data_IF_933565419619
#
_entry.id   IF_933565419619
#
_cell.length_a   1.000
_cell.length_b   1.000
_cell.length_c   1.000
_cell.angle_alpha   90.00
_cell.angle_beta   90.00
_cell.angle_gamma   90.00
#
_symmetry.space_group_name_H-M   'P 1'
#
loop_
_entity.id
_entity.type
_entity.pdbx_description
1 polymer ?
#
# COMPACT_ATOMS: atom_id res chain seq x y z
N UNK A 1 10.53 17.44 14.06
CA UNK A 1 10.46 18.29 13.01
C UNK A 1 9.02 17.93 11.95
N UNK A 2 8.45 18.75 12.03
CA UNK A 2 7.40 18.78 10.85
C UNK A 2 7.59 18.41 10.01
N UNK A 3 6.61 17.17 9.08
CA UNK A 3 6.45 16.45 8.39
C UNK A 3 6.17 17.82 7.12
N UNK A 4 7.68 17.61 6.25
CA UNK A 4 7.96 18.69 5.05
C UNK A 4 7.01 17.36 3.93
N UNK A 5 6.26 18.52 3.54
CA UNK A 5 5.74 18.16 2.30
C UNK A 5 7.11 17.65 1.30
N UNK A 6 6.32 17.14 -0.07
CA UNK A 6 7.28 16.60 -1.21
C UNK A 6 7.25 17.98 -2.02
N UNK A 7 6.21 18.71 -2.38
CA UNK A 7 5.78 19.61 -2.97
C UNK A 7 6.36 21.01 -2.36
N UNK A 8 7.00 21.61 -3.29
CA UNK A 8 7.32 22.68 -3.24
C UNK A 8 6.20 24.06 -3.10
N UNK A 9 5.28 23.94 -3.39
CA UNK A 9 4.42 25.08 -3.78
C UNK A 9 3.36 24.74 -2.09
N UNK A 10 3.70 23.66 -1.43
CA UNK A 10 3.06 23.82 0.11
C UNK A 10 4.46 24.03 1.07
N UNK A 11 4.26 25.20 1.67
CA UNK A 11 5.08 24.86 2.69
C UNK A 11 5.06 24.53 3.93
N UNK A 12 6.22 24.47 5.20
CA UNK A 12 5.55 23.81 6.13
C UNK A 12 4.34 24.50 7.15
N UNK A 13 4.59 25.74 6.96
CA UNK A 13 3.62 26.58 7.47
C UNK A 13 2.43 26.73 7.03
N UNK A 14 2.05 26.32 6.10
CA UNK A 14 1.11 26.20 5.10
C UNK A 14 -0.46 25.53 6.04
N UNK A 15 -1.41 25.89 6.38
CA UNK A 15 -2.46 25.45 6.90
C UNK A 15 -2.86 24.28 7.09
N UNK A 16 -2.98 23.76 5.75
CA UNK A 16 -2.99 22.33 5.22
C UNK A 16 -1.67 21.31 4.86
N UNK A 17 -0.61 21.93 5.18
CA UNK A 17 0.55 20.58 5.25
C UNK A 17 0.29 19.53 5.88
N UNK A 18 -0.17 19.84 6.79
CA UNK A 18 -0.23 18.35 8.19
C UNK A 18 -1.17 17.45 7.23
N UNK A 19 -1.97 17.97 7.08
CA UNK A 19 -3.42 16.77 5.77
C UNK A 19 -3.27 16.47 4.63
N UNK A 20 -1.94 17.44 3.96
CA UNK A 20 -1.53 17.37 2.80
C UNK A 20 -0.18 15.85 2.70
N UNK A 21 0.57 16.22 3.40
CA UNK A 21 1.92 15.51 3.90
C UNK A 21 1.22 14.04 4.38
N UNK A 22 0.39 13.83 5.09
CA UNK A 22 -0.19 12.93 5.54
C UNK A 22 -1.04 11.94 4.14
N UNK A 23 -2.35 12.13 4.07
CA UNK A 23 -2.78 11.83 2.47
C UNK A 23 -1.71 11.51 1.18
N UNK A 24 -0.61 12.30 1.23
CA UNK A 24 0.17 12.03 0.23
C UNK A 24 1.04 10.51 0.56
N UNK A 25 1.92 10.79 2.24
CA UNK A 25 2.45 9.71 2.15
C UNK A 25 2.09 8.33 2.10
N UNK A 26 0.67 8.11 2.52
CA UNK A 26 -0.61 7.30 2.62
C UNK A 26 -0.86 7.15 0.63
N UNK A 27 -0.57 7.75 -0.32
CA UNK A 27 -1.00 7.83 -1.30
C UNK A 27 -2.18 7.83 -2.02
N UNK A 28 -3.20 8.77 -0.74
CA UNK A 28 -4.17 8.87 -1.49
C UNK A 28 -4.96 10.17 -1.89
N UNK A 29 -3.47 11.07 -2.02
CA UNK A 29 -3.38 12.46 -2.73
C UNK A 29 -1.95 11.99 -3.59
N UNK A 30 -2.12 12.56 -5.15
CA UNK A 30 -0.85 12.98 -5.41
C UNK A 30 -0.52 14.21 -5.73
N UNK A 31 0.69 14.88 -6.28
CA UNK A 31 1.11 15.71 -6.93
C UNK A 31 0.91 15.89 -8.40
N UNK A 32 1.34 17.04 -9.01
CA UNK A 32 1.03 17.04 -10.58
C UNK A 32 3.22 16.26 -10.64
N UNK A 33 3.06 16.06 -12.26
CA UNK A 33 4.36 15.23 -11.99
C UNK A 33 5.86 16.55 -12.25
N UNK A 34 5.45 17.86 -12.12
CA UNK A 34 6.22 18.95 -11.95
C UNK A 34 6.72 19.49 -10.61
N UNK A 35 6.14 18.58 -9.50
CA UNK A 35 6.49 18.45 -8.20
C UNK A 35 5.89 19.50 -7.32
N UNK A 36 4.77 19.92 -7.76
CA UNK A 36 3.47 20.76 -7.51
C UNK A 36 2.39 20.23 -6.72
N UNK A 37 1.82 20.46 -5.95
CA UNK A 37 0.58 20.14 -5.24
C UNK A 37 -0.51 20.90 -5.76
N UNK A 38 -0.44 22.62 -5.84
CA UNK A 38 -1.59 23.20 -6.19
C UNK A 38 -2.52 23.44 -5.74
N UNK A 39 -2.54 23.60 -4.14
CA UNK A 39 -3.54 23.43 -3.40
C UNK A 39 -4.47 24.56 -3.38
N UNK A 40 -4.43 25.91 -3.87
CA UNK A 40 -5.38 26.62 -3.93
C UNK A 40 -6.00 26.55 -5.55
N UNK A 41 -5.77 25.55 -6.22
CA UNK A 41 -6.53 25.28 -7.61
C UNK A 41 -7.57 23.98 -7.20
N UNK A 42 -8.32 24.33 -8.03
CA UNK A 42 -10.44 23.86 -7.99
C UNK A 42 -9.57 22.94 -8.29
N UNK A 43 -10.36 21.37 -7.63
CA UNK A 43 -10.47 19.55 -8.05
C UNK A 43 -11.19 19.45 -9.29
N UNK A 44 -10.95 19.05 -9.92
CA UNK A 44 -11.51 18.11 -11.17
C UNK A 44 -12.20 17.05 -10.44
N UNK A 45 -13.55 16.80 -11.23
CA UNK A 45 -14.28 15.73 -10.86
C UNK A 45 -13.23 13.89 -10.73
N UNK A 46 -13.06 13.99 -11.62
CA UNK A 46 -11.89 13.04 -12.04
C UNK A 46 -10.73 13.19 -11.05
N UNK A 47 -10.67 14.13 -11.11
CA UNK A 47 -9.26 14.01 -9.67
C UNK A 47 -9.94 13.37 -8.57
N UNK A 48 -10.92 14.38 -7.99
CA UNK A 48 -11.92 13.29 -6.48
C UNK A 48 -11.78 12.29 -6.30
N UNK A 49 -13.01 11.87 -7.81
CA UNK A 49 -12.90 10.74 -8.22
C UNK A 49 -11.99 9.42 -7.74
N UNK A 50 -10.67 9.69 -7.98
CA UNK A 50 -9.24 9.29 -7.53
C UNK A 50 -8.92 9.48 -6.43
N UNK A 51 -8.89 10.67 -5.60
CA UNK A 51 -8.85 11.01 -4.54
C UNK A 51 -9.70 10.04 -2.98
N UNK A 52 -11.10 10.20 -3.64
CA UNK A 52 -11.72 9.44 -3.00
C UNK A 52 -11.92 7.54 -2.88
N UNK A 53 -11.47 7.07 -4.11
CA UNK A 53 -11.40 5.70 -4.12
C UNK A 53 -9.94 5.03 -3.65
N UNK A 54 -9.07 5.69 -3.42
CA UNK A 54 -7.80 5.95 -2.63
C UNK A 54 -7.66 6.13 -1.36
N UNK A 55 -8.64 6.96 -0.65
CA UNK A 55 -8.79 7.15 0.75
C UNK A 55 -9.96 6.06 1.11
N UNK A 56 -11.10 5.53 0.75
CA UNK A 56 -11.63 4.51 0.92
C UNK A 56 -11.64 3.42 0.44
N UNK A 57 -10.78 3.07 0.28
CA UNK A 57 -10.30 1.51 -0.06
C UNK A 57 -11.12 1.02 -1.16
N UNK A 58 -11.59 1.74 -1.64
CA UNK A 58 -12.92 1.00 -2.68
C UNK A 58 -11.78 0.03 -3.96
N UNK A 59 -12.57 -0.73 -4.36
CA UNK A 59 -12.38 -1.83 -5.37
C UNK A 59 -12.19 -0.72 -6.40
N UNK A 60 -11.44 -1.11 -7.52
CA UNK A 60 -11.29 -0.29 -8.83
C UNK A 60 -12.42 -1.09 -9.73
N UNK A 61 -12.94 -0.87 -10.03
CA UNK A 61 -13.89 -1.01 -11.47
C UNK A 61 -12.93 -1.90 -12.45
N UNK A 62 -13.50 -3.76 -12.48
CA UNK A 62 -12.94 -3.95 -14.20
C UNK A 62 -13.96 -3.78 -15.03
N UNK A 63 -14.72 -3.41 -14.62
CA UNK A 63 -15.87 -2.77 -16.23
C UNK A 63 -15.06 -2.22 -17.31
N UNK A 64 -15.31 -2.42 -18.56
CA UNK A 64 -14.51 -1.96 -19.46
C UNK A 64 -15.90 -1.37 -20.66
N UNK A 65 -16.50 -0.93 -20.17
CA UNK A 65 -17.60 0.56 -20.73
C UNK A 65 -17.94 1.27 -19.24
N UNK A 66 -17.81 2.50 -19.73
CA UNK A 66 -18.49 3.50 -18.89
C UNK A 66 -20.34 3.74 -19.38
N UNK A 67 -21.12 4.09 -18.17
CA UNK A 67 -22.28 4.43 -17.98
C UNK A 67 -22.49 5.74 -18.85
N UNK A 68 -21.17 6.99 -18.51
CA UNK A 68 -21.00 8.06 -19.10
C UNK A 68 -20.35 8.25 -20.55
N UNK A 69 -21.48 9.26 -21.46
CA UNK A 69 -20.77 9.26 -22.89
C UNK A 69 -19.69 10.12 -23.09
N UNK A 70 -18.90 10.61 -21.63
CA UNK A 70 -18.21 11.52 -21.73
C UNK A 70 -16.58 11.09 -20.75
N UNK A 71 -16.63 9.88 -20.54
CA UNK A 71 -15.72 9.17 -19.79
C UNK A 71 -15.01 8.17 -21.18
N UNK A 72 -13.89 8.45 -21.58
CA UNK A 72 -12.93 7.55 -21.85
C UNK A 72 -12.62 6.56 -21.28
N UNK A 73 -12.76 5.10 -21.60
CA UNK A 73 -12.34 3.89 -21.67
C UNK A 73 -10.76 4.00 -21.35
N UNK A 74 -9.75 4.59 -21.75
CA UNK A 74 -8.52 4.84 -22.27
C UNK A 74 -8.17 5.89 -21.15
N UNK A 75 -8.71 6.73 -20.72
CA UNK A 75 -8.46 8.05 -19.61
C UNK A 75 -8.15 7.45 -18.23
N UNK A 76 -6.90 8.03 -17.82
CA UNK A 76 -6.29 7.20 -16.55
C UNK A 76 -7.56 7.52 -15.32
N UNK A 77 -8.78 7.84 -15.58
CA UNK A 77 -9.73 8.52 -14.48
C UNK A 77 -10.86 7.62 -14.87
N UNK A 78 -10.78 6.57 -15.85
CA UNK A 78 -11.91 5.57 -16.14
C UNK A 78 -12.22 5.03 -15.13
N UNK A 79 -11.22 4.13 -14.28
CA UNK A 79 -11.51 3.38 -13.53
C UNK A 79 -11.96 3.50 -11.77
N UNK A 80 -11.52 5.01 -12.12
CA UNK A 80 -11.76 5.34 -10.62
C UNK A 80 -13.74 6.06 -10.91
N UNK A 81 -13.85 6.94 -11.86
CA UNK A 81 -15.09 7.23 -11.87
C UNK A 81 -16.20 5.48 -11.75
N UNK A 82 -15.59 5.10 -12.56
CA UNK A 82 -16.48 3.78 -12.93
C UNK A 82 -16.91 2.84 -11.51
N UNK A 83 -15.51 3.40 -10.08
CA UNK A 83 -15.64 2.80 -9.09
C UNK A 83 -16.93 3.39 -8.30
N UNK A 84 -17.37 4.78 -8.36
CA UNK A 84 -17.84 5.39 -7.27
C UNK A 84 -19.34 6.15 -8.11
N UNK A 85 -19.48 5.56 -9.23
CA UNK A 85 -21.09 5.80 -10.28
C UNK A 85 -22.42 5.72 -9.07
N UNK A 86 -22.31 5.05 -8.22
CA UNK A 86 -23.66 5.58 -7.21
C UNK A 86 -23.40 6.93 -6.51
N UNK A 87 -22.16 6.79 -5.98
CA UNK A 87 -21.67 7.80 -4.78
C UNK A 87 -21.28 9.18 -5.10
N UNK A 88 -21.39 9.17 -6.61
CA UNK A 88 -20.98 10.53 -7.27
C UNK A 88 -21.45 10.19 -8.95
N UNK A 89 -23.25 10.49 -8.65
CA UNK A 89 -23.56 9.94 -10.00
C UNK A 89 -23.50 10.93 -11.30
N UNK A 90 -23.66 11.45 -12.32
CA UNK A 90 -23.25 11.87 -13.42
C UNK A 90 -24.56 12.79 -13.42
N UNK A 91 -24.55 13.69 -14.65
CA UNK A 91 -25.93 14.30 -14.79
C UNK A 91 -26.84 13.87 -16.35
N UNK A 92 -27.94 14.16 -16.31
CA UNK A 92 -28.58 14.16 -17.47
C UNK A 92 -28.45 15.22 -18.09
N UNK A 93 -28.41 14.62 -19.82
CA UNK A 93 -28.29 16.03 -20.82
C UNK A 93 -29.39 17.24 -20.86
N UNK A 94 -28.78 18.31 -21.17
CA UNK A 94 -29.58 19.01 -21.08
C UNK A 94 -29.81 19.13 -22.62
N UNK A 95 -29.52 18.53 -23.38
CA UNK A 95 -29.71 18.81 -25.03
C UNK A 95 -31.01 18.05 -25.35
N UNK A 96 -32.07 18.50 -26.35
CA UNK A 96 -33.29 17.81 -26.66
C UNK A 96 -32.49 16.17 -27.52
N UNK A 97 -33.47 15.63 -26.97
CA UNK A 97 -33.22 14.24 -27.25
C UNK A 97 -31.77 13.70 -27.41
N UNK A 98 -31.33 13.74 -26.18
CA UNK A 98 -29.91 13.27 -25.74
C UNK A 98 -29.95 12.75 -24.49
N UNK A 99 -30.41 11.64 -24.20
CA UNK A 99 -30.79 10.81 -22.80
C UNK A 99 -29.83 10.10 -22.19
N UNK A 100 -28.11 10.23 -22.75
CA UNK A 100 -27.16 9.79 -21.98
C UNK A 100 -26.66 10.57 -20.94
N UNK A 101 -26.32 9.78 -20.23
CA UNK A 101 -25.66 10.25 -19.05
C UNK A 101 -23.96 10.68 -18.86
N UNK A 102 -23.58 12.28 -18.64
CA UNK A 102 -22.29 12.71 -18.14
C UNK A 102 -21.60 13.45 -16.86
N UNK A 103 -20.37 12.18 -16.60
CA UNK A 103 -20.03 13.06 -15.78
C UNK A 103 -19.23 14.15 -15.18
N UNK A 104 -18.66 14.78 -16.58
CA UNK A 104 -18.22 15.77 -16.81
C UNK A 104 -17.00 15.86 -15.79
N UNK A 105 -16.11 15.11 -16.23
CA UNK A 105 -14.81 14.14 -15.36
C UNK A 105 -13.88 16.00 -15.83
N UNK A 106 -13.39 16.52 -16.22
CA UNK A 106 -12.89 18.05 -16.20
C UNK A 106 -13.96 19.36 -15.61
N UNK A 107 -15.10 19.22 -15.33
CA UNK A 107 -15.51 20.62 -14.40
C UNK A 107 -14.93 20.15 -12.93
N UNK A 108 -14.94 21.37 -12.37
CA UNK A 108 -14.49 21.48 -10.94
C UNK A 108 -15.55 20.47 -9.96
N UNK A 109 -15.30 19.85 -9.06
CA UNK A 109 -16.10 19.11 -8.24
C UNK A 109 -16.63 20.28 -7.24
N UNK A 110 -18.05 20.41 -6.71
CA UNK A 110 -18.56 21.23 -6.05
C UNK A 110 -18.19 20.97 -4.51
N UNK A 111 -18.39 21.52 -3.44
CA UNK A 111 -18.26 21.49 -2.24
C UNK A 111 -19.06 20.35 -1.64
N UNK A 112 -20.92 20.52 -2.29
CA UNK A 112 -21.44 19.12 -2.72
C UNK A 112 -21.57 18.28 -2.67
N UNK A 113 -21.04 18.01 -3.92
CA UNK A 113 -20.36 16.62 -4.99
C UNK A 113 -19.50 15.79 -3.81
N UNK A 114 -18.69 16.54 -3.46
CA UNK A 114 -17.38 16.32 -2.39
C UNK A 114 -18.12 15.62 -0.99
N UNK A 115 -18.41 16.37 -0.17
CA UNK A 115 -19.65 15.46 0.89
C UNK A 115 -20.46 14.54 0.56
N UNK A 116 -21.21 14.80 0.23
CA UNK A 116 -22.17 13.85 -0.74
C UNK A 116 -21.50 12.51 -1.12
N UNK A 117 -20.31 12.58 -1.77
CA UNK A 117 -19.87 11.41 -2.18
C UNK A 117 -18.94 10.58 -1.16
N UNK A 118 -18.48 11.27 -0.35
CA UNK A 118 -17.94 10.93 0.79
C UNK A 118 -19.02 10.54 1.54
N UNK A 119 -19.75 10.66 2.15
CA UNK A 119 -20.56 10.32 3.10
C UNK A 119 -21.20 9.01 2.46
N UNK A 120 -22.15 8.88 1.23
CA UNK A 120 -22.39 8.20 0.35
C UNK A 120 -20.97 6.80 0.33
N UNK A 121 -20.20 6.72 0.64
CA UNK A 121 -18.47 5.98 0.20
C UNK A 121 -18.67 5.45 1.41
N UNK A 122 -18.88 6.01 2.73
CA UNK A 122 -18.81 5.57 4.30
C UNK A 122 -20.10 4.79 4.34
N UNK A 123 -21.35 4.71 3.89
CA UNK A 123 -22.16 3.96 4.22
C UNK A 123 -22.95 4.35 5.85
N UNK A 124 -22.90 5.67 6.08
CA UNK A 124 -23.72 5.64 7.61
C UNK A 124 -25.40 5.20 7.33
N UNK A 125 -25.25 5.23 8.50
CA UNK A 125 -27.01 5.13 8.39
C UNK A 125 -27.38 6.23 9.15
N UNK A 126 -28.52 6.78 7.84
CA UNK A 126 -28.88 8.44 7.86
C UNK A 126 -30.33 8.25 8.49
N UNK A 127 -30.78 6.97 8.64
CA UNK A 127 -32.70 7.00 9.09
C UNK A 127 -32.91 8.01 10.36
N UNK A 128 -32.07 8.37 10.76
CA UNK A 128 -32.40 9.42 12.27
C UNK A 128 -32.69 10.76 11.08
N UNK A 129 -32.45 11.31 10.19
CA UNK A 129 -32.85 12.39 9.33
C UNK A 129 -33.82 12.12 8.58
N UNK A 130 -34.81 11.21 8.67
CA UNK A 130 -35.66 11.04 7.89
C UNK A 130 -37.10 11.20 8.50
N UNK A 131 -38.31 11.92 7.81
CA UNK A 131 -37.73 13.04 7.39
C UNK A 131 -37.05 14.21 7.65
N UNK A 132 -36.48 14.82 6.91
CA UNK A 132 -35.43 15.66 6.84
C UNK A 132 -35.40 16.60 8.10
N UNK A 133 -34.97 16.63 9.14
CA UNK A 133 -34.71 17.58 10.12
C UNK A 133 -34.00 18.68 9.76
N UNK A 134 -33.97 19.53 9.41
CA UNK A 134 -33.33 20.79 8.78
C UNK A 134 -32.41 21.72 9.87
N UNK A 135 -32.88 21.48 11.53
CA UNK A 135 -32.66 22.41 12.18
C UNK A 135 -31.33 22.03 12.63
N UNK A 136 -30.37 21.11 12.16
CA UNK A 136 -29.05 20.95 12.62
C UNK A 136 -28.40 21.87 11.46
N UNK A 137 -28.65 22.04 10.49
CA UNK A 137 -27.93 22.58 9.05
C UNK A 137 -28.39 24.07 9.31
N UNK A 138 -29.84 24.42 9.66
CA UNK A 138 -30.23 25.65 9.92
C UNK A 138 -29.61 26.45 10.97
N UNK A 139 -29.18 25.92 12.29
CA UNK A 139 -28.17 26.20 13.16
C UNK A 139 -26.59 26.44 12.52
N UNK A 140 -26.07 26.07 11.95
CA UNK A 140 -24.70 25.78 11.42
C UNK A 140 -24.59 26.69 10.42
N UNK A 141 -25.65 26.78 8.87
CA UNK A 141 -25.49 27.01 7.82
C UNK A 141 -26.49 28.29 7.73
N UNK A 142 -26.39 29.60 7.65
CA UNK A 142 -27.25 30.61 6.83
C UNK A 142 -27.59 30.22 5.53
N UNK A 143 -27.43 29.45 4.79
CA UNK A 143 -27.09 29.16 3.35
C UNK A 143 -28.10 28.02 3.21
N UNK A 144 -28.18 26.87 4.62
CA UNK A 144 -28.69 25.80 4.35
C UNK A 144 -29.86 25.57 3.78
N UNK A 145 -30.86 26.33 3.16
CA UNK A 145 -31.61 26.21 1.92
C UNK A 145 -31.78 26.15 0.43
N UNK A 146 -30.51 26.82 0.32
CA UNK A 146 -29.86 26.45 -0.76
C UNK A 146 -29.53 24.99 -1.45
N UNK A 147 -28.86 23.67 -0.28
CA UNK A 147 -28.71 22.91 -0.25
C UNK A 147 -30.14 22.02 -0.71
N UNK A 148 -29.98 21.10 -1.46
CA UNK A 148 -31.05 19.66 -1.94
C UNK A 148 -31.64 19.22 -1.02
N UNK A 149 -32.75 19.18 -0.68
CA UNK A 149 -33.52 18.25 0.36
C UNK A 149 -32.76 16.63 0.54
N UNK A 150 -32.60 16.36 -0.74
CA UNK A 150 -31.94 15.11 -0.86
C UNK A 150 -30.66 14.77 -0.47
N UNK A 151 -29.96 15.96 -0.54
CA UNK A 151 -28.73 15.80 -0.37
C UNK A 151 -28.44 16.42 1.61
N UNK A 152 -29.18 16.64 2.24
CA UNK A 152 -29.18 17.37 3.38
C UNK A 152 -28.83 16.66 4.62
N UNK A 153 -29.55 15.39 4.74
CA UNK A 153 -29.14 14.06 5.32
C UNK A 153 -27.43 13.58 5.43
N UNK A 154 -26.77 13.27 4.24
CA UNK A 154 -25.50 13.35 3.91
C UNK A 154 -24.29 14.51 4.42
N UNK A 155 -24.95 15.96 4.34
CA UNK A 155 -24.22 17.00 4.83
C UNK A 155 -24.74 16.95 6.11
N UNK A 156 -25.51 16.99 6.64
CA UNK A 156 -25.76 16.80 8.31
C UNK A 156 -25.20 16.02 8.97
N UNK A 157 -24.98 14.65 8.72
CA UNK A 157 -24.17 13.84 9.02
C UNK A 157 -22.59 13.80 9.05
N UNK A 158 -22.10 14.97 7.59
CA UNK A 158 -20.78 15.28 7.63
C UNK A 158 -20.60 16.64 8.78
N UNK A 159 -21.49 17.34 8.81
CA UNK A 159 -20.98 18.30 10.32
C UNK A 159 -20.86 17.53 11.47
N UNK A 160 -22.14 16.51 11.42
CA UNK A 160 -22.26 15.48 13.15
C UNK A 160 -20.98 15.41 13.27
N UNK A 161 -20.33 14.79 12.38
CA UNK A 161 -18.79 13.58 12.25
C UNK A 161 -17.91 14.54 12.17
N UNK A 162 -18.10 16.39 12.44
CA UNK A 162 -17.15 16.87 12.03
C UNK A 162 -16.02 16.70 10.84
N UNK A 163 -16.25 15.89 9.61
CA UNK A 163 -15.58 15.98 8.80
C UNK A 163 -15.70 17.68 7.66
N UNK A 164 -16.77 18.45 7.88
CA UNK A 164 -16.85 19.87 7.60
C UNK A 164 -17.42 20.46 8.29
N UNK A 165 -17.04 22.07 8.62
CA UNK A 165 -17.20 22.86 9.20
C UNK A 165 -17.92 24.09 8.46
N UNK A 166 -17.93 24.29 7.12
CA UNK A 166 -18.49 25.38 6.93
C UNK A 166 -17.43 26.88 6.42
N UNK A 167 -17.98 27.71 5.83
CA UNK A 167 -16.85 28.77 5.69
C UNK A 167 -16.88 29.80 6.83
N UNK A 168 -15.87 30.44 7.27
CA UNK A 168 -15.91 31.58 8.07
C UNK A 168 -17.33 32.67 8.05
N UNK A 169 -18.07 32.72 7.48
CA UNK A 169 -19.02 33.41 6.73
C UNK A 169 -20.01 32.47 7.34
N UNK A 170 -19.74 31.31 7.56
CA UNK A 170 -20.95 30.98 8.38
C UNK A 170 -22.43 30.01 7.02
N UNK A 171 -21.43 29.90 6.29
CA UNK A 171 -22.31 29.57 4.88
C UNK A 171 -21.78 27.89 4.79
N UNK A 172 -22.47 26.90 4.00
CA UNK A 172 -22.12 25.86 3.40
C UNK A 172 -21.59 25.85 2.18
N UNK A 173 -21.92 26.56 1.28
CA UNK A 173 -21.74 27.05 -0.01
C UNK A 173 -21.35 26.02 -1.06
N UNK A 174 -22.82 25.16 -0.84
CA UNK A 174 -22.47 23.48 -1.89
C UNK A 174 -21.98 23.95 -3.33
N UNK A 175 -23.24 24.64 -4.10
CA UNK A 175 -22.92 24.87 -5.06
C UNK A 175 -21.25 25.53 -5.79
N UNK A 176 -20.66 25.81 -5.07
CA UNK A 176 -19.27 25.86 -5.60
C UNK A 176 -18.27 25.17 -5.44
N UNK A 177 -17.14 25.50 -6.50
CA UNK A 177 -15.62 24.37 -6.78
C UNK A 177 -15.36 24.50 -5.66
N UNK A 178 -14.71 23.55 -5.32
CA UNK A 178 -13.58 23.42 -4.05
C UNK A 178 -12.17 23.40 -4.36
N UNK A 179 -11.36 23.55 -3.46
CA UNK A 179 -10.00 23.94 -3.45
C UNK A 179 -9.22 22.23 -2.80
N UNK A 180 -7.97 22.24 -3.53
CA UNK A 180 -7.23 20.60 -3.61
C UNK A 180 -7.17 20.71 -2.07
N UNK A 181 -6.80 21.76 -1.48
CA UNK A 181 -6.59 21.96 0.14
C UNK A 181 -7.25 21.41 1.14
N UNK A 182 -8.64 21.95 1.18
CA UNK A 182 -9.71 21.81 1.30
C UNK A 182 -10.82 20.48 1.39
N UNK A 183 -10.20 20.10 -0.07
CA UNK A 183 -10.74 18.20 -0.35
C UNK A 183 -9.35 17.60 0.73
N UNK A 184 -8.22 18.05 0.59
CA UNK A 184 -7.20 16.77 1.61
C UNK A 184 -7.31 17.27 3.10
N UNK A 185 -8.04 18.31 3.70
CA UNK A 185 -8.74 18.26 5.11
C UNK A 185 -9.67 17.78 5.24
N UNK A 186 -10.33 17.89 4.19
CA UNK A 186 -11.76 16.63 4.21
C UNK A 186 -11.36 15.57 4.39
N UNK A 187 -10.93 14.91 3.49
CA UNK A 187 -10.36 13.75 3.42
C UNK A 187 -9.72 13.27 4.56
N UNK A 188 -8.68 13.75 5.02
CA UNK A 188 -8.13 13.67 6.38
C UNK A 188 -8.65 13.25 7.45
N UNK A 189 -9.68 14.28 7.80
CA UNK A 189 -10.73 14.14 8.69
C UNK A 189 -11.40 12.82 8.41
N UNK A 190 -11.90 12.62 7.58
CA UNK A 190 -13.31 11.59 7.50
C UNK A 190 -12.43 9.76 7.21
N UNK A 191 -11.07 10.19 6.79
CA UNK A 191 -10.31 8.71 7.22
C UNK A 191 -8.77 8.94 7.70
N UNK A 192 -8.88 8.89 9.14
CA UNK A 192 -7.90 9.92 10.09
C UNK A 192 -7.11 8.33 10.06
N UNK A 193 -5.76 8.75 9.94
CA UNK A 193 -4.57 7.71 10.33
C UNK A 193 -4.88 7.22 11.94
N UNK A 194 -5.33 6.04 12.02
CA UNK A 194 -5.55 5.27 13.57
C UNK A 194 -4.32 5.51 14.66
N UNK A 195 -2.85 6.30 13.82
CA UNK A 195 -1.99 6.62 14.94
C UNK A 195 -1.92 8.12 16.11
N UNK A 196 -2.95 8.52 15.21
CA UNK A 196 -3.30 10.38 16.32
C UNK A 196 -3.43 9.64 17.28
N UNK A 197 -4.60 8.69 17.87
CA UNK A 197 -5.24 8.33 18.98
C UNK A 197 -3.56 7.56 19.85
N UNK A 198 -3.02 7.34 18.94
CA UNK A 198 -1.66 6.81 19.68
C UNK A 198 -1.11 7.76 20.32
N UNK A 199 -0.55 9.05 19.68
CA UNK A 199 0.09 10.11 20.12
C UNK A 199 -0.63 10.84 21.70
N UNK A 200 -1.58 10.88 21.52
CA UNK A 200 -2.29 11.68 22.26
C UNK A 200 -2.51 10.55 23.63
N UNK A 201 -2.29 9.23 23.80
CA UNK A 201 -2.25 7.88 24.33
C UNK A 201 -0.79 8.35 25.20
N UNK A 202 0.42 8.50 24.02
CA UNK A 202 1.89 8.80 24.50
C UNK A 202 2.14 9.93 25.67
N UNK A 203 1.68 11.06 25.83
CA UNK A 203 1.43 12.33 26.06
C UNK A 203 0.71 12.27 27.50
N UNK A 204 0.03 11.50 27.81
CA UNK A 204 -1.36 11.28 29.06
C UNK A 204 -0.68 10.43 29.89
N UNK A 205 0.00 9.25 29.81
CA UNK A 205 0.28 8.17 30.68
C UNK A 205 1.94 7.78 30.43
N UNK A 206 2.07 7.62 31.64
CA UNK A 206 3.65 7.49 32.73
C UNK A 206 3.58 5.84 32.83
N UNK A 207 2.98 5.21 31.92
CA UNK A 207 2.81 3.43 32.28
C UNK A 207 3.12 3.03 31.10
N UNK A 208 4.05 1.99 31.79
CA UNK A 208 4.78 1.24 30.75
C UNK A 208 3.81 0.28 29.71
N UNK A 209 4.24 0.17 28.06
CA UNK A 209 3.33 -0.25 27.56
C UNK A 209 3.21 -1.18 27.45
N UNK A 210 1.79 -1.96 27.15
CA UNK A 210 1.63 -3.52 27.21
C UNK A 210 2.08 -3.75 25.81
N UNK A 211 3.33 -5.18 26.20
CA UNK A 211 3.93 -5.62 25.42
C UNK A 211 3.25 -5.89 23.78
N UNK A 212 3.22 -5.93 22.75
CA UNK A 212 2.77 -6.03 21.57
C UNK A 212 2.44 -7.91 21.53
N UNK A 213 2.12 -8.46 22.13
CA UNK A 213 1.69 -9.76 22.37
C UNK A 213 0.63 -9.83 23.40
N UNK A 214 -0.62 -8.90 23.35
CA UNK A 214 -1.33 -8.28 24.28
C UNK A 214 -2.65 -8.32 23.63
N UNK A 215 -2.19 -7.45 22.22
CA UNK A 215 -3.16 -6.82 21.50
C UNK A 215 -3.01 -8.14 20.38
N UNK A 216 -4.77 -8.54 19.68
CA UNK A 216 -4.31 -9.35 18.61
C UNK A 216 -4.19 -8.14 17.12
N UNK A 217 -3.20 -8.71 16.81
CA UNK A 217 -2.75 -8.22 15.82
C UNK A 217 -3.85 -8.09 14.53
N UNK A 218 -4.46 -6.78 14.11
CA UNK A 218 -4.77 -6.41 13.29
C UNK A 218 -4.37 -6.23 11.76
N UNK A 219 -2.83 -6.38 12.00
CA UNK A 219 -2.36 -6.04 10.93
C UNK A 219 -1.46 -7.13 10.40
N UNK A 220 -1.25 -6.92 9.03
CA UNK A 220 0.32 -7.38 8.40
C UNK A 220 1.56 -6.37 8.44
N UNK A 221 2.16 -6.47 9.42
CA UNK A 221 3.45 -5.68 9.35
C UNK A 221 4.86 -6.33 8.56
N UNK A 222 5.39 -5.48 8.19
CA UNK A 222 6.16 -5.93 7.17
C UNK A 222 7.58 -5.52 7.00
N UNK A 223 8.81 -5.67 7.39
CA UNK A 223 10.24 -5.22 8.28
C UNK A 223 11.06 -5.40 7.05
N UNK A 224 11.70 -4.59 6.09
CA UNK A 224 12.79 -4.78 5.15
C UNK A 224 14.13 -4.01 5.50
N UNK A 225 14.61 -4.74 6.32
CA UNK A 225 15.86 -4.85 7.23
C UNK A 225 17.06 -4.36 6.32
N UNK A 226 17.69 -3.04 7.08
CA UNK A 226 18.76 -2.57 6.40
C UNK A 226 20.04 -3.40 7.00
N UNK A 227 19.92 -4.26 6.24
CA UNK A 227 21.52 -5.40 6.91
C UNK A 227 22.62 -5.39 5.66
N UNK A 228 23.04 -4.20 5.16
CA UNK A 228 23.48 -4.06 3.70
C UNK A 228 23.42 -4.75 2.59
N UNK A 229 24.22 -5.13 1.57
CA UNK A 229 23.95 -5.83 0.92
C UNK A 229 23.46 -7.18 1.11
N UNK A 230 22.12 -7.52 0.56
CA UNK A 230 21.08 -8.46 0.83
C UNK A 230 19.64 -8.50 1.15
N UNK A 231 19.10 -9.49 0.93
CA UNK A 231 17.58 -9.59 1.96
C UNK A 231 17.75 -9.93 2.74
N UNK A 232 16.28 -9.22 3.63
CA UNK A 232 15.78 -10.28 4.94
C UNK A 232 14.53 -9.39 4.98
N UNK A 233 13.45 -10.06 5.02
CA UNK A 233 12.36 -9.35 5.30
C UNK A 233 11.23 -9.98 6.33
N UNK A 234 11.28 -9.36 7.42
CA UNK A 234 10.63 -10.35 8.38
C UNK A 234 9.18 -9.22 8.94
N UNK A 235 8.00 -10.27 8.86
CA UNK A 235 6.62 -10.27 8.38
C UNK A 235 6.15 -10.97 9.68
N UNK A 236 5.19 -10.04 10.24
CA UNK A 236 4.39 -10.49 11.10
C UNK A 236 2.61 -10.32 10.76
N UNK A 237 2.26 -11.68 11.25
CA UNK A 237 1.00 -11.67 10.52
C UNK A 237 -0.39 -11.34 11.61
N UNK A 238 -1.36 -11.03 10.94
CA UNK A 238 -2.58 -10.49 12.40
C UNK A 238 -2.56 -11.66 13.15
N UNK A 239 -2.88 -12.91 12.84
CA UNK A 239 -3.03 -14.26 13.88
C UNK A 239 -1.81 -14.58 14.91
N UNK A 240 -0.98 -13.48 14.78
CA UNK A 240 0.56 -14.32 15.89
C UNK A 240 1.19 -14.83 14.96
N UNK A 241 1.28 -15.21 13.94
CA UNK A 241 2.17 -15.85 13.52
C UNK A 241 3.35 -15.07 12.52
N UNK A 242 4.37 -15.41 12.32
CA UNK A 242 5.85 -14.76 11.65
C UNK A 242 6.41 -15.63 10.49
N UNK A 243 7.10 -14.78 9.63
CA UNK A 243 7.44 -15.30 8.39
C UNK A 243 8.73 -14.10 8.26
N UNK A 244 10.02 -15.02 8.19
CA UNK A 244 11.12 -14.77 7.54
C UNK A 244 11.61 -15.01 6.36
N UNK A 245 11.83 -14.31 5.25
CA UNK A 245 12.14 -14.35 4.00
C UNK A 245 13.21 -13.56 3.57
N UNK A 246 14.39 -14.67 3.64
CA UNK A 246 15.62 -14.71 3.80
C UNK A 246 16.67 -14.14 4.95
N UNK A 247 18.21 -14.17 4.70
CA UNK A 247 18.83 -13.98 6.14
C UNK A 247 20.16 -13.22 5.77
N UNK A 248 20.06 -12.40 4.91
CA UNK A 248 21.63 -12.01 4.63
C UNK A 248 22.42 -12.79 3.87
N UNK A 249 23.65 -12.01 4.74
CA UNK A 249 25.00 -12.72 4.56
C UNK A 249 25.42 -13.02 5.70
N UNK A 250 26.16 -14.29 6.40
CA UNK A 250 26.15 -14.14 7.51
C UNK A 250 27.27 -13.25 8.71
N UNK A 251 27.07 -12.38 8.14
CA UNK A 251 27.71 -10.81 9.07
C UNK A 251 26.56 -10.72 9.96
N UNK A 252 25.66 -10.51 8.92
CA UNK A 252 24.18 -10.17 9.44
C UNK A 252 23.13 -10.96 10.75
N UNK A 253 24.15 -12.12 10.06
CA UNK A 253 22.90 -13.37 10.90
C UNK A 253 22.53 -13.07 12.63
N UNK A 254 23.08 -12.27 12.97
CA UNK A 254 23.12 -12.12 14.35
C UNK A 254 22.21 -11.00 14.82
N UNK A 255 22.54 -9.65 14.11
CA UNK A 255 21.63 -8.72 14.29
C UNK A 255 20.17 -8.89 13.72
N UNK A 256 20.48 -9.80 12.86
CA UNK A 256 18.39 -10.47 12.30
C UNK A 256 17.99 -10.69 13.36
N UNK A 257 18.42 -12.16 14.05
CA UNK A 257 18.17 -12.85 15.09
C UNK A 257 18.51 -11.78 16.94
N UNK A 258 18.59 -10.71 16.73
CA UNK A 258 18.75 -10.11 17.54
C UNK A 258 17.51 -8.93 17.64
N UNK A 259 17.46 -8.32 16.47
CA UNK A 259 15.99 -7.42 16.02
C UNK A 259 14.70 -8.09 16.36
N UNK A 260 14.52 -9.59 15.47
CA UNK A 260 13.26 -10.45 15.62
C UNK A 260 13.14 -10.49 17.33
N UNK A 261 14.45 -10.92 18.32
CA UNK A 261 13.84 -11.08 19.68
C UNK A 261 13.43 -10.06 20.52
N UNK A 262 14.22 -8.49 19.85
CA UNK A 262 13.73 -7.79 20.37
C UNK A 262 12.14 -7.44 20.41
N UNK A 263 11.82 -7.64 19.04
CA UNK A 263 9.95 -7.66 18.86
C UNK A 263 9.43 -9.05 19.60
N UNK A 264 9.80 -9.47 20.33
CA UNK A 264 9.46 -10.29 21.30
C UNK A 264 9.51 -11.91 21.02
N UNK A 265 9.98 -11.99 19.47
CA UNK A 265 9.77 -13.66 18.99
C UNK A 265 10.67 -14.32 19.27
N UNK A 266 10.50 -15.61 19.39
CA UNK A 266 11.58 -16.92 19.88
C UNK A 266 10.58 -17.56 18.71
N UNK A 267 9.98 -17.88 18.35
CA UNK A 267 9.71 -18.84 16.68
C UNK A 267 9.24 -18.10 15.41
N UNK A 268 9.76 -18.90 14.46
CA UNK A 268 9.61 -18.62 12.79
C UNK A 268 8.86 -19.73 12.81
N UNK A 269 7.47 -19.01 12.30
CA UNK A 269 6.12 -20.18 11.55
C UNK A 269 6.84 -20.56 10.45
N UNK A 270 7.34 -19.54 9.00
CA UNK A 270 7.56 -19.47 8.36
C UNK A 270 8.90 -19.23 7.55
N UNK A 271 9.82 -19.78 7.84
CA UNK A 271 11.26 -19.32 6.81
C UNK A 271 10.95 -19.87 5.39
N UNK A 272 11.37 -18.78 4.61
CA UNK A 272 11.48 -18.42 3.40
C UNK A 272 13.24 -18.50 2.73
N UNK A 273 13.83 -19.12 2.22
CA UNK A 273 14.83 -19.40 1.61
C UNK A 273 14.76 -19.03 0.12
N UNK A 274 15.10 -18.05 -0.90
CA UNK A 274 14.63 -17.51 -1.45
C UNK A 274 15.40 -18.24 -2.74
N UNK A 275 16.63 -18.48 -3.15
CA UNK A 275 17.57 -18.93 -3.02
C UNK A 275 18.85 -19.42 -2.99
N UNK A 276 20.08 -19.83 -3.31
CA UNK A 276 21.15 -20.36 -2.88
C UNK A 276 22.60 -19.47 -2.15
N UNK A 277 22.14 -18.15 -2.72
CA UNK A 277 23.18 -16.69 -2.82
C UNK A 277 23.20 -16.71 -1.75
N UNK A 278 24.80 -16.65 -0.67
CA UNK A 278 25.17 -16.29 0.34
C UNK A 278 24.66 -14.92 1.10
N UNK A 279 24.58 -13.67 -0.06
CA UNK A 279 23.98 -12.62 0.42
C UNK A 279 21.94 -12.48 0.72
N UNK A 280 21.43 -13.97 0.34
CA UNK A 280 20.43 -14.45 0.75
C UNK A 280 20.49 -15.45 1.98
N UNK A 281 21.12 -16.65 2.06
CA UNK A 281 21.04 -18.01 2.93
C UNK A 281 22.33 -17.94 4.17
N UNK A 282 23.64 -16.49 3.72
CA UNK A 282 24.36 -16.33 4.48
C UNK A 282 23.77 -17.00 6.22
N UNK A 283 22.82 -16.20 6.49
CA UNK A 283 22.45 -15.98 7.91
C UNK A 283 21.43 -16.93 8.46
N UNK A 284 21.28 -17.78 7.79
CA UNK A 284 20.25 -18.65 7.92
C UNK A 284 20.53 -20.04 9.09
N UNK A 285 22.25 -19.98 9.16
CA UNK A 285 22.69 -20.68 10.27
C UNK A 285 22.36 -20.11 11.11
N UNK A 286 22.62 -19.19 11.73
CA UNK A 286 22.01 -18.19 12.89
C UNK A 286 20.70 -18.22 13.60
N UNK A 287 19.92 -17.84 12.38
CA UNK A 287 18.59 -18.22 12.53
C UNK A 287 17.98 -19.59 13.08
N UNK A 288 18.30 -20.11 12.27
CA UNK A 288 18.25 -22.05 12.42
C UNK A 288 18.74 -22.44 13.85
N UNK A 289 19.67 -21.79 14.45
CA UNK A 289 20.02 -21.89 15.59
C UNK A 289 19.67 -21.35 17.03
N UNK A 290 19.09 -19.95 16.51
CA UNK A 290 18.11 -19.06 17.38
C UNK A 290 16.73 -19.16 17.52
N UNK A 291 16.25 -19.67 16.84
CA UNK A 291 14.36 -19.91 16.38
C UNK A 291 14.15 -21.43 16.60
N UNK A 292 13.00 -21.32 17.13
CA UNK A 292 12.37 -22.80 16.46
C UNK A 292 11.48 -22.21 15.33
N UNK A 293 11.97 -23.12 14.20
CA UNK A 293 11.31 -22.79 12.79
C UNK A 293 9.96 -24.10 12.99
N UNK A 294 9.13 -23.79 12.24
CA UNK A 294 8.03 -24.44 11.72
C UNK A 294 7.88 -25.24 11.06
N UNK A 295 8.30 -24.51 9.64
CA UNK A 295 8.65 -25.13 8.47
C UNK A 295 9.20 -24.02 7.34
N UNK A 296 10.79 -24.75 7.01
CA UNK A 296 11.21 -23.96 6.00
C UNK A 296 10.80 -24.28 4.23
N UNK A 297 10.68 -23.29 3.81
CA UNK A 297 10.59 -23.27 1.81
C UNK A 297 11.50 -22.63 1.59
N UNK A 298 12.10 -23.60 1.14
CA UNK A 298 13.43 -23.43 -0.35
C UNK A 298 13.21 -24.39 -1.96
N UNK A 299 13.81 -23.54 -3.02
CA UNK A 299 13.69 -24.31 -3.77
C UNK A 299 14.72 -25.52 -3.92
N UNK A 300 14.59 -25.76 -4.97
CA UNK A 300 15.46 -27.15 -5.56
C UNK A 300 16.55 -26.61 -6.13
N UNK A 301 17.11 -25.79 -5.88
CA UNK A 301 18.34 -25.06 -6.23
C UNK A 301 19.46 -25.91 -5.43
N UNK A 302 20.46 -26.33 -6.33
CA UNK A 302 21.72 -26.97 -5.84
C UNK A 302 22.72 -26.70 -6.31
N UNK A 303 23.83 -25.64 -4.97
CA UNK A 303 25.34 -25.44 -5.31
C UNK A 303 26.01 -25.95 -4.23
N UNK A 304 27.15 -25.88 -4.69
CA UNK A 304 28.52 -26.68 -4.28
C UNK A 304 29.01 -25.23 -3.18
N UNK A 305 28.74 -24.22 -2.90
CA UNK A 305 29.10 -23.27 -1.70
C UNK A 305 29.23 -23.98 -0.73
N UNK A 306 30.47 -23.21 0.17
CA UNK A 306 30.03 -23.72 1.78
C UNK A 306 29.27 -23.07 2.51
N UNK A 307 28.57 -22.29 1.90
CA UNK A 307 28.01 -21.69 3.07
C UNK A 307 25.73 -22.53 2.50
N UNK A 308 25.97 -22.61 1.44
CA UNK A 308 24.72 -23.77 0.98
C UNK A 308 24.95 -25.03 2.03
N UNK A 309 26.42 -25.41 1.59
CA UNK A 309 26.41 -27.49 2.42
C UNK A 309 26.40 -26.66 4.14
N UNK A 310 26.66 -26.04 4.75
CA UNK A 310 26.71 -25.36 6.41
C UNK A 310 25.16 -25.23 6.29
N UNK A 311 24.43 -24.82 5.57
CA UNK A 311 23.11 -24.38 5.80
C UNK A 311 22.63 -25.93 5.73
N UNK A 312 22.59 -26.53 4.57
CA UNK A 312 21.61 -28.34 4.87
C UNK A 312 22.40 -29.00 6.08
N UNK A 313 23.72 -29.02 6.16
CA UNK A 313 23.96 -29.57 7.49
C UNK A 313 23.08 -29.13 8.54
N UNK A 314 22.52 -28.28 8.86
CA UNK A 314 21.85 -27.73 10.36
C UNK A 314 20.76 -27.91 9.79
N UNK A 315 19.97 -28.04 8.71
CA UNK A 315 18.59 -28.41 8.46
C UNK A 315 18.55 -29.82 8.86
N UNK A 316 19.41 -30.82 8.53
CA UNK A 316 19.73 -32.20 8.56
C UNK A 316 19.77 -32.47 10.28
N UNK A 317 20.51 -31.74 10.91
CA UNK A 317 21.02 -31.75 12.22
C UNK A 317 19.68 -31.17 12.87
N UNK A 318 19.05 -30.35 12.58
CA UNK A 318 17.93 -29.50 13.66
C UNK A 318 16.57 -30.67 13.44
N UNK A 319 16.59 -31.27 12.43
CA UNK A 319 15.44 -32.19 11.66
C UNK A 319 14.21 -31.15 11.00
N UNK A 320 14.62 -29.76 10.81
CA UNK A 320 13.66 -28.84 10.33
C UNK A 320 12.99 -29.33 9.15
N UNK A 321 11.77 -29.13 9.17
CA UNK A 321 10.49 -29.53 7.80
C UNK A 321 10.70 -28.42 6.66
N UNK A 322 11.35 -29.21 5.65
CA UNK A 322 11.53 -28.78 4.72
C UNK A 322 10.11 -28.66 3.50
N UNK A 323 9.90 -27.85 2.62
CA UNK A 323 8.66 -27.83 2.03
C UNK A 323 9.54 -27.16 0.39
N UNK A 324 9.42 -27.87 -0.48
CA UNK A 324 9.74 -27.46 -1.71
C UNK A 324 9.26 -26.01 -2.33
N UNK A 325 10.06 -24.53 -1.71
CA UNK A 325 9.40 -23.66 -2.68
C UNK A 325 9.34 -23.95 -4.48
N UNK A 326 8.11 -23.64 -4.83
CA UNK A 326 7.80 -23.96 -6.63
C UNK A 326 6.52 -22.66 -6.73
N UNK A 327 6.46 -22.62 -7.91
CA UNK A 327 4.86 -22.40 -8.53
C UNK A 327 3.76 -23.25 -8.09
N UNK A 328 2.79 -22.44 -7.42
CA UNK A 328 1.53 -22.91 -6.97
C UNK A 328 1.57 -23.63 -5.29
N UNK A 329 2.56 -23.80 -4.42
CA UNK A 329 2.37 -24.07 -3.51
C UNK A 329 1.89 -22.91 -2.60
N UNK A 330 1.52 -23.28 -1.82
CA UNK A 330 0.43 -22.17 -0.85
C UNK A 330 1.17 -22.68 0.71
N UNK A 331 1.68 -21.32 1.57
CA UNK A 331 2.17 -21.65 2.62
C UNK A 331 1.04 -21.25 3.59
N UNK A 332 0.32 -20.42 3.31
CA UNK A 332 -1.22 -20.83 4.13
C UNK A 332 -2.28 -19.87 3.01
N UNK A 333 -3.63 -19.89 3.42
CA UNK A 333 -4.66 -19.24 3.23
C UNK A 333 -5.78 -19.36 3.95
N UNK A 334 -6.09 -18.32 4.77
CA UNK A 334 -7.53 -18.52 6.09
C UNK A 334 -8.53 -17.23 5.34
N UNK A 335 -9.51 -17.09 6.18
CA UNK A 335 -10.53 -16.11 5.67
C UNK A 335 -10.04 -14.80 4.68
N UNK A 336 -8.95 -14.06 5.13
CA UNK A 336 -8.70 -12.97 5.01
C UNK A 336 -7.17 -12.24 4.05
N UNK A 337 -6.63 -13.81 4.39
CA UNK A 337 -5.38 -13.91 4.53
C UNK A 337 -4.56 -14.88 3.84
N UNK A 338 -3.79 -14.42 3.15
CA UNK A 338 -2.50 -15.97 1.96
C UNK A 338 -1.78 -15.45 1.93
N UNK A 339 -1.16 -16.47 1.28
CA UNK A 339 0.52 -16.49 1.36
C UNK A 339 0.81 -17.68 0.21
N UNK A 340 1.00 -17.57 -1.22
CA UNK A 340 1.36 -18.01 -2.65
C UNK A 340 2.97 -17.93 -2.59
N UNK A 341 3.46 -19.35 -2.98
CA UNK A 341 4.81 -19.09 -3.82
C UNK A 341 4.35 -19.24 -5.56
N UNK A 342 4.87 -17.94 -6.24
CA UNK A 342 4.54 -17.63 -7.68
C UNK A 342 6.05 -18.41 -8.64
N UNK A 343 6.60 -18.34 -7.70
CA UNK A 343 8.08 -18.77 -8.78
C UNK A 343 8.96 -19.79 -7.59
N UNK A 344 9.89 -20.78 -8.17
CA UNK A 344 10.26 -21.10 -9.81
C UNK A 344 9.03 -21.88 -10.23
N UNK A 345 9.04 -21.77 -11.40
CA UNK A 345 8.10 -22.81 -12.47
C UNK A 345 8.84 -24.22 -13.14
N UNK A 346 10.55 -23.53 -13.13
CA UNK A 346 11.07 -24.28 -14.24
C UNK A 346 11.65 -25.27 -13.10
N UNK A 347 12.28 -26.48 -13.16
CA UNK A 347 13.04 -27.50 -12.42
C UNK A 347 14.55 -27.32 -12.73
N UNK A 348 15.07 -26.33 -14.29
CA UNK A 348 16.12 -26.15 -14.60
C UNK A 348 16.54 -24.33 -15.05
N UNK A 349 17.14 -23.57 -14.10
CA UNK A 349 17.85 -22.82 -14.67
C UNK A 349 19.56 -22.49 -15.04
N UNK A 350 19.63 -21.52 -16.31
CA UNK A 350 21.04 -21.49 -15.89
C UNK A 350 21.40 -20.67 -14.82
N UNK A 351 20.87 -19.41 -14.09
CA UNK A 351 21.37 -18.90 -13.28
C UNK A 351 20.41 -19.15 -12.35
N UNK A 352 21.21 -18.98 -10.51
CA UNK A 352 20.41 -19.37 -9.70
C UNK A 352 19.81 -18.57 -9.16
N UNK A 353 19.63 -17.32 -9.57
CA UNK A 353 18.84 -15.86 -9.25
C UNK A 353 17.53 -16.50 -9.61
N UNK A 354 17.16 -17.05 -10.63
CA UNK A 354 15.68 -17.40 -11.39
C UNK A 354 14.90 -18.66 -10.44
N UNK A 355 16.11 -19.05 -9.33
CA UNK A 355 15.43 -20.17 -8.54
C UNK A 355 14.44 -19.87 -7.65
N UNK A 356 14.30 -17.91 -7.39
CA UNK A 356 14.20 -17.43 -6.42
C UNK A 356 12.62 -17.85 -5.85
N UNK A 357 12.41 -18.54 -4.87
CA UNK A 357 11.19 -18.18 -4.20
C UNK A 357 10.03 -16.89 -4.54
N UNK A 358 9.63 -17.09 -5.26
CA UNK A 358 8.78 -15.26 -5.04
C UNK A 358 7.46 -15.60 -4.55
N UNK A 359 7.46 -14.47 -3.17
CA UNK A 359 6.39 -15.01 -2.05
C UNK A 359 5.06 -13.64 -2.39
N UNK A 360 4.12 -14.03 -2.36
CA UNK A 360 2.84 -13.20 -2.16
C UNK A 360 2.26 -13.01 -0.90
N UNK A 361 1.50 -12.33 -0.19
CA UNK A 361 0.92 -12.82 0.76
C UNK A 361 0.00 -11.18 0.55
N UNK A 362 -1.16 -11.88 0.63
CA UNK A 362 -2.39 -10.96 0.43
C UNK A 362 -3.12 -11.14 1.37
N UNK A 363 -3.72 -10.01 2.30
CA UNK A 363 -4.35 -9.48 3.18
C UNK A 363 -5.65 -8.50 2.91
N UNK A 364 -7.19 -9.31 3.00
CA UNK A 364 -8.14 -8.50 2.52
C UNK A 364 -7.86 -7.65 1.02
N UNK A 365 -7.97 -6.59 0.96
CA UNK A 365 -7.48 -5.69 -0.43
C UNK A 365 -6.07 -5.25 -0.71
N UNK A 366 -5.28 -5.98 0.06
CA UNK A 366 -4.30 -5.66 -0.11
C UNK A 366 -3.56 -6.40 -0.34
N UNK A 367 -1.89 -6.50 -1.07
CA UNK A 367 -0.93 -7.31 -1.35
C UNK A 367 0.66 -6.47 -0.99
N UNK A 368 1.34 -7.86 -0.68
CA UNK A 368 2.76 -7.32 -0.61
C UNK A 368 3.79 -8.77 -1.80
N UNK A 369 4.60 -8.31 -2.55
CA UNK A 369 5.51 -9.16 -3.79
C UNK A 369 6.69 -9.06 -3.28
N UNK A 370 7.28 -10.35 -2.81
CA UNK A 370 8.72 -10.65 -2.41
C UNK A 370 9.42 -11.42 -3.76
N UNK A 371 10.14 -10.79 -4.52
CA UNK A 371 10.81 -11.11 -5.66
C UNK A 371 12.44 -11.88 -5.26
N UNK A 372 12.84 -11.97 -4.31
CA UNK A 372 14.21 -12.43 -4.25
C UNK A 372 15.09 -11.79 -5.32
N UNK A 373 15.99 -12.45 -6.01
CA UNK A 373 16.77 -12.28 -6.72
C UNK A 373 15.67 -12.35 -8.54
N UNK A 374 14.91 -12.71 -8.47
CA UNK A 374 13.73 -13.57 -10.02
C UNK A 374 14.64 -12.52 -10.85
N UNK A 375 14.60 -12.85 -11.86
CA UNK A 375 15.17 -12.15 -13.38
C UNK A 375 14.43 -12.19 -14.29
N UNK A 376 14.41 -11.52 -15.58
CA UNK A 376 13.55 -11.61 -16.09
C UNK A 376 13.12 -12.97 -17.08
N UNK A 377 13.59 -14.09 -17.14
CA UNK A 377 13.03 -15.00 -16.90
C UNK A 377 12.39 -15.73 -16.41
N UNK A 378 12.28 -15.77 -14.57
CA UNK A 378 11.30 -15.86 -14.01
C UNK A 378 10.16 -15.17 -14.37
N UNK A 379 10.22 -13.93 -14.40
CA UNK A 379 9.01 -12.93 -14.40
C UNK A 379 8.43 -13.18 -15.71
N UNK A 380 8.82 -13.52 -17.11
CA UNK A 380 8.22 -13.94 -17.93
C UNK A 380 7.74 -15.57 -17.46
N UNK A 381 8.08 -16.38 -17.10
CA UNK A 381 7.32 -17.39 -16.61
C UNK A 381 5.57 -16.71 -15.58
N UNK A 382 6.32 -16.02 -14.69
CA UNK A 382 4.83 -15.58 -13.31
C UNK A 382 4.03 -14.55 -14.79
N UNK A 383 4.17 -13.84 -15.53
CA UNK A 383 3.17 -13.30 -15.95
C UNK A 383 2.59 -14.55 -17.60
N UNK A 384 3.30 -15.84 -17.67
CA UNK A 384 2.50 -16.27 -18.52
C UNK A 384 1.78 -17.53 -17.40
N UNK A 385 1.94 -17.58 -16.25
CA UNK A 385 1.24 -18.56 -15.59
C UNK A 385 0.09 -17.90 -14.65
N UNK A 386 0.17 -16.75 -14.48
CA UNK A 386 -0.71 -16.19 -13.41
C UNK A 386 -1.44 -14.97 -14.00
N UNK A 387 -2.57 -14.30 -14.21
CA UNK A 387 -3.51 -13.39 -14.48
C UNK A 387 -3.20 -12.40 -13.35
N UNK A 388 -3.98 -10.81 -13.59
CA UNK A 388 -3.34 -9.93 -13.03
C UNK A 388 -4.14 -10.03 -11.52
N UNK A 389 -5.36 -10.56 -11.51
CA UNK A 389 -5.80 -10.63 -9.88
C UNK A 389 -4.75 -11.52 -9.13
N UNK A 390 -4.06 -12.09 -9.74
CA UNK A 390 -2.58 -13.30 -8.63
C UNK A 390 -1.86 -12.59 -8.25
N UNK A 391 -1.56 -11.13 -9.82
CA UNK A 391 0.04 -10.60 -9.35
C UNK A 391 -0.05 -9.76 -8.65
N UNK A 392 -1.30 -8.56 -8.73
CA UNK A 392 -1.32 -7.15 -7.92
C UNK A 392 -0.98 -7.10 -7.18
N UNK A 393 -0.70 -6.29 -6.40
CA UNK A 393 0.42 -6.10 -4.96
C UNK A 393 0.62 -4.53 -4.67
N UNK A 394 -0.10 -3.79 -3.39
CA UNK A 394 0.58 -2.27 -3.05
C UNK A 394 2.13 -2.27 -3.19
N UNK A 395 2.73 -3.28 -2.75
CA UNK A 395 4.09 -2.80 -2.17
C UNK A 395 4.83 -4.12 -2.58
N UNK A 396 5.66 -4.37 -3.57
CA UNK A 396 6.88 -5.10 -4.38
C UNK A 396 8.32 -4.32 -3.72
N UNK A 397 8.90 -5.69 -3.30
CA UNK A 397 10.77 -5.64 -2.89
C UNK A 397 10.77 -6.16 -4.21
N UNK A 398 11.94 -4.90 -4.53
CA UNK A 398 11.97 -5.37 -6.09
C UNK A 398 13.34 -6.38 -6.43
N UNK A 399 13.00 -7.39 -7.65
CA UNK A 399 14.30 -7.92 -7.57
C UNK A 399 15.51 -7.91 -7.95
N UNK A 400 16.70 -8.62 -7.34
CA UNK A 400 17.92 -8.84 -7.76
C UNK A 400 18.84 -7.30 -7.09
N UNK A 401 18.10 -6.94 -6.14
CA UNK A 401 18.47 -5.66 -5.37
C UNK A 401 18.44 -4.22 -6.42
N UNK A 402 17.40 -4.29 -7.10
CA UNK A 402 17.64 -3.28 -8.47
C UNK A 402 18.42 -3.72 -9.23
N UNK A 403 18.99 -4.49 -9.67
CA UNK A 403 19.35 -4.94 -10.61
C UNK A 403 18.65 -4.50 -12.24
N UNK A 404 19.38 -4.37 -13.50
CA UNK A 404 18.88 -3.84 -14.71
C UNK A 404 18.04 -5.18 -15.22
N UNK A 405 18.91 -6.52 -14.53
CA UNK A 405 18.13 -7.95 -15.18
C UNK A 405 17.21 -8.22 -14.90
N UNK A 406 16.23 -7.57 -13.61
CA UNK A 406 14.97 -7.76 -12.92
C UNK A 406 13.93 -6.63 -13.72
N UNK A 407 12.48 -6.84 -12.80
CA UNK A 407 11.77 -5.69 -12.21
C UNK A 407 11.41 -5.45 -13.69
N UNK A 408 11.22 -5.63 -14.64
CA UNK A 408 11.12 -5.25 -16.28
C UNK A 408 9.81 -4.79 -16.26
N UNK A 409 9.73 -3.27 -16.95
CA UNK A 409 7.83 -2.66 -16.89
C UNK A 409 7.15 -3.46 -16.99
N UNK A 410 6.94 -4.77 -18.39
CA UNK A 410 6.21 -5.46 -18.54
C UNK A 410 5.04 -6.43 -17.29
N UNK A 411 6.38 -6.62 -16.24
CA UNK A 411 6.36 -7.45 -15.46
C UNK A 411 5.46 -6.10 -14.24
N UNK A 412 6.44 -4.80 -14.17
CA UNK A 412 6.12 -3.54 -13.11
C UNK A 412 4.38 -3.25 -13.33
N UNK A 413 3.83 -3.31 -14.73
CA UNK A 413 3.05 -2.43 -15.07
C UNK A 413 1.77 -3.80 -14.79
N UNK A 414 1.97 -5.31 -14.31
CA UNK A 414 1.20 -6.40 -14.11
C UNK A 414 0.99 -6.39 -12.81
N UNK A 415 2.17 -6.21 -12.50
CA UNK A 415 2.00 -5.92 -10.65
C UNK A 415 1.01 -4.72 -9.69
N UNK A 416 1.55 -3.76 -10.62
CA UNK A 416 0.75 -2.19 -10.80
C UNK A 416 0.81 -1.87 -9.22
N UNK A 417 2.53 -1.66 -8.47
CA UNK A 417 2.68 -1.33 -7.20
C UNK A 417 2.76 -0.31 -6.79
N UNK A 418 2.06 0.33 -5.94
CA UNK A 418 2.15 1.96 -5.17
C UNK A 418 3.53 1.83 -4.82
N UNK A 419 3.76 1.07 -4.20
CA UNK A 419 5.21 0.83 -3.72
C UNK A 419 6.23 0.43 -4.10
N UNK A 420 7.45 0.83 -4.38
CA UNK A 420 8.61 -0.41 -4.38
C UNK A 420 9.76 -0.30 -3.27
N UNK A 421 10.10 -1.37 -2.57
CA UNK A 421 11.43 -1.48 -1.55
C UNK A 421 12.65 -2.02 -2.73
N UNK A 422 13.70 -1.63 -2.39
CA UNK A 422 15.03 -1.84 -2.59
C UNK A 422 15.86 -2.21 -1.56
N UNK A 423 16.05 -3.43 -1.08
CA UNK A 423 16.93 -4.08 -0.45
C UNK A 423 18.45 -4.06 -1.40
N UNK A 424 19.70 -3.30 -0.52
CA UNK A 424 20.52 -3.12 -0.99
C UNK A 424 21.92 -2.06 -0.43
N UNK A 425 23.30 -2.18 -0.26
CA UNK A 425 23.92 -1.91 0.67
C UNK A 425 24.56 -0.55 -0.13
N UNK A 426 24.72 0.19 0.54
CA UNK A 426 25.30 2.31 0.24
C UNK A 426 26.37 1.91 -0.37
N UNK A 427 27.09 1.01 -0.49
CA UNK A 427 28.24 0.93 -1.45
C UNK A 427 29.10 -0.30 -2.08
N UNK A 428 27.82 -1.10 -2.35
CA UNK A 428 27.52 -2.04 -3.07
C UNK A 428 28.84 -2.19 -4.08
N UNK A 429 29.57 -2.83 -4.43
CA UNK A 429 30.82 -3.48 -6.05
C UNK A 429 29.95 -3.61 -7.14
N UNK A 430 28.04 -4.01 -6.76
CA UNK A 430 27.71 -4.42 -8.14
C UNK A 430 27.07 -3.12 -9.10
N UNK A 431 27.23 -1.93 -8.36
CA UNK A 431 26.45 -0.71 -8.65
C UNK A 431 24.74 -1.21 -8.79
N UNK A 432 23.92 -1.71 -7.68
CA UNK A 432 22.90 -1.69 -7.64
C UNK A 432 22.13 -0.82 -6.54
N UNK A 433 20.98 0.00 -6.57
CA UNK A 433 20.16 -0.10 -7.65
C UNK A 433 20.68 0.62 -8.97
N UNK A 434 20.79 -0.30 -10.59
CA UNK A 434 21.07 0.46 -11.41
C UNK A 434 19.87 1.77 -11.64
N UNK A 435 20.45 2.55 -12.87
CA UNK A 435 20.55 3.98 -13.00
C UNK A 435 18.85 3.39 -13.76
N UNK A 436 19.02 2.24 -14.90
CA UNK A 436 17.88 2.13 -15.46
C UNK A 436 16.57 1.68 -14.26
N UNK A 437 16.48 0.68 -13.35
CA UNK A 437 15.71 0.41 -12.61
C UNK A 437 15.19 1.19 -12.10
N UNK A 438 16.28 2.37 -11.44
CA UNK A 438 15.28 3.86 -10.95
C UNK A 438 14.84 4.41 -11.81
N UNK A 439 15.01 4.46 -13.26
CA UNK A 439 14.91 5.44 -14.19
C UNK A 439 13.13 4.51 -14.58
N UNK A 440 13.26 3.44 -14.56
CA UNK A 440 11.69 2.45 -14.86
C UNK A 440 10.98 2.81 -13.52
N UNK A 441 11.04 2.60 -12.38
CA UNK A 441 10.31 2.82 -11.43
C UNK A 441 9.66 4.36 -11.00
N UNK A 442 10.27 5.28 -11.60
CA UNK A 442 10.34 6.94 -11.37
C UNK A 442 9.48 6.95 -12.74
N UNK A 443 10.10 6.38 -13.87
CA UNK A 443 8.79 6.94 -14.98
C UNK A 443 7.15 6.20 -14.86
N UNK A 444 7.18 5.36 -13.89
CA UNK A 444 5.78 4.61 -13.84
C UNK A 444 5.00 5.29 -12.66
N UNK A 445 5.85 5.93 -11.77
CA UNK A 445 5.14 6.65 -10.40
C UNK A 445 5.30 6.17 -9.62
N UNK A 446 6.38 4.92 -9.51
CA UNK A 446 6.22 4.09 -8.48
C UNK A 446 6.91 4.70 -7.14
N UNK A 447 6.69 4.65 -6.07
CA UNK A 447 6.84 5.38 -4.73
C UNK A 447 8.03 4.80 -4.32
N UNK A 448 9.59 4.78 -4.33
CA UNK A 448 10.71 3.82 -4.38
C UNK A 448 11.54 4.19 -2.92
N UNK A 449 11.58 2.91 -1.88
CA UNK A 449 12.17 3.52 -0.89
C UNK A 449 13.34 1.98 -0.89
N UNK A 450 14.80 2.84 -0.38
CA UNK A 450 15.99 2.01 -0.52
C UNK A 450 16.40 1.57 1.06
N UNK A 451 17.07 0.54 0.93
CA UNK A 451 17.11 0.55 3.03
C UNK A 451 18.83 0.92 2.77
N UNK A 452 19.34 1.28 2.09
CA UNK A 452 20.76 2.28 2.04
C UNK A 452 20.78 3.45 2.54
N UNK A 453 19.47 4.18 2.32
CA UNK A 453 19.27 6.00 1.81
C UNK A 453 18.27 5.49 3.58
N UNK A 454 17.23 4.97 3.58
CA UNK A 454 16.02 5.11 4.21
C UNK A 454 16.17 4.40 5.36
N UNK A 455 17.30 3.76 5.60
CA UNK A 455 17.00 2.46 6.92
C UNK A 455 16.49 1.23 7.02
N UNK A 456 16.26 0.95 7.81
CA UNK A 456 15.23 -0.39 8.12
C UNK A 456 13.46 0.66 7.42
N UNK A 457 13.03 -0.24 6.19
CA UNK A 457 11.55 0.51 5.87
C UNK A 457 10.29 -0.60 6.80
N UNK A 458 9.58 -0.06 6.86
CA UNK A 458 8.66 -0.75 7.65
C UNK A 458 7.37 -0.38 6.90
N UNK A 459 6.47 -1.49 6.38
CA UNK A 459 4.88 -1.06 5.82
C UNK A 459 4.38 -2.08 6.81
N UNK A 460 2.88 -1.54 6.68
CA UNK A 460 1.76 -2.12 7.69
C UNK A 460 0.50 -2.18 6.21
N UNK A 461 -0.50 -3.55 6.85
CA UNK A 461 -1.70 -3.09 6.40
C UNK A 461 -2.81 -3.46 7.46
N UNK A 462 -3.57 -2.70 6.96
CA UNK A 462 -5.23 -3.03 7.58
C UNK A 462 -5.97 -4.35 6.93
N UNK A 463 -5.70 -4.55 5.71
CA UNK A 463 -6.16 -5.15 5.03
C UNK A 463 -7.11 -4.63 3.89
N UNK A 464 -7.42 -2.89 4.48
CA UNK A 464 -7.77 -2.02 3.20
C UNK A 464 -6.88 -1.32 2.45
N UNK A 465 -5.96 -1.29 3.39
CA UNK A 465 -4.68 -0.07 3.03
C UNK A 465 -3.43 -0.66 3.19
N UNK A 466 -2.65 0.33 2.57
CA UNK A 466 -1.09 -0.28 3.29
C UNK A 466 -0.63 1.67 3.18
N UNK A 467 0.49 1.22 4.83
CA UNK A 467 1.07 2.34 5.52
C UNK A 467 2.29 2.03 5.61
N UNK A 468 3.50 3.05 5.06
CA UNK A 468 4.45 3.06 5.39
C UNK A 468 4.59 3.90 7.09
N UNK A 469 5.31 3.25 7.94
CA UNK A 469 5.86 2.88 9.40
C UNK A 469 7.15 3.82 9.26
N UNK A 470 7.41 4.86 10.21
CA UNK A 470 8.57 5.69 9.89
C UNK A 470 9.61 5.57 11.43
#
# INVERSE_FOLDING_TARGET
SAYATSFYDVPDDFWAAPYITNLESRGIISGYGDGTFLPQNYVARCEYAKMLVNASGLKLSTKRTSPYADVDVNDWSFPYINSITQQMPGYQSTSPGDSRLYFKPWDNATREDVTVALMKVMNYDLSEYYPVDDSLLSDVFYDYNTIPKQDRPYIAEAVKQGYITGTQEGTFQGGDPIIRCEVAAILYRAFPNDNTAYVDLVNNNNEELPSDVALGNSFVKVYYLNIGQGDSEFVLLPNGKTMLIDASTSKYGEEICSFIKNLGYNKIDYLVATHPHADHIGGMNEVLNNFEIETLYMPNAVTTTKTYEQFLSTIIEKNINVVEAKSGVTIFNEDTMSAFILAPSSNEYKDLNNYSAVVRIAFGNTAFLFMGDAEIESENEILSSYNIESLWANVIKIGHHGSSSSSQQAFLSKVNPTFAVISCGADNKYGHPTEQTLNTLNNMGIKTFRTDTDGTIIFASDGNNVYREY
#
